data_IF_269239459349
#
_entry.id   IF_269239459349
#
_cell.length_a   1.000
_cell.length_b   1.000
_cell.length_c   1.000
_cell.angle_alpha   90.00
_cell.angle_beta   90.00
_cell.angle_gamma   90.00
#
_symmetry.space_group_name_H-M   'P 1'
#
loop_
_entity.id
_entity.type
_entity.pdbx_description
1 polymer ?
#
# COMPACT_ATOMS: atom_id res chain seq x y z
N UNK A 1 10.54 33.30 35.20
CA UNK A 1 11.25 32.69 33.32
C UNK A 1 10.90 34.00 32.49
N UNK A 2 11.83 34.68 31.95
CA UNK A 2 11.34 35.48 30.87
C UNK A 2 10.80 35.14 29.46
N UNK A 3 9.98 35.90 28.70
CA UNK A 3 9.24 35.54 27.27
C UNK A 3 10.50 34.73 26.29
N UNK A 4 11.60 35.48 26.61
CA UNK A 4 13.01 34.90 25.60
C UNK A 4 12.87 33.22 26.09
N UNK A 5 12.38 33.51 27.35
CA UNK A 5 13.90 31.96 28.15
C UNK A 5 12.87 30.74 27.72
N UNK A 6 11.29 31.22 27.89
CA UNK A 6 10.45 30.23 27.26
C UNK A 6 10.10 30.18 26.05
N UNK A 7 10.53 30.95 24.80
CA UNK A 7 10.38 30.74 23.55
C UNK A 7 11.68 29.69 23.15
N UNK A 8 12.29 30.06 23.43
CA UNK A 8 14.31 29.37 23.23
C UNK A 8 13.82 27.59 23.92
N UNK A 9 13.11 27.34 25.01
CA UNK A 9 13.15 26.23 25.21
C UNK A 9 11.95 25.60 24.58
N UNK A 10 10.53 26.35 24.07
CA UNK A 10 9.46 26.11 22.89
C UNK A 10 10.78 25.26 21.68
N UNK A 11 11.70 26.28 20.73
CA UNK A 11 12.24 25.94 20.27
C UNK A 11 13.06 24.78 19.85
N UNK A 12 13.83 24.95 21.14
CA UNK A 12 14.61 23.77 21.69
C UNK A 12 13.81 22.13 21.57
N UNK A 13 12.62 22.12 21.71
CA UNK A 13 11.70 21.05 22.08
C UNK A 13 11.15 20.85 20.53
N UNK A 14 10.71 21.51 20.25
CA UNK A 14 10.06 21.50 18.88
C UNK A 14 11.27 21.26 17.43
N UNK A 15 12.83 21.56 17.68
CA UNK A 15 14.13 21.05 16.67
C UNK A 15 13.86 19.25 17.34
N UNK A 16 13.93 18.92 18.68
CA UNK A 16 14.12 17.71 19.33
C UNK A 16 13.17 16.85 18.77
N UNK A 17 12.08 17.33 18.65
CA UNK A 17 10.62 16.50 18.49
C UNK A 17 10.73 16.20 16.78
N UNK A 18 11.21 17.28 15.60
CA UNK A 18 11.55 17.28 15.15
C UNK A 18 12.54 16.18 14.11
N UNK A 19 13.49 16.03 15.11
CA UNK A 19 14.63 15.24 14.48
C UNK A 19 14.21 13.98 15.34
N UNK A 20 13.91 13.39 16.39
CA UNK A 20 13.37 12.69 16.73
C UNK A 20 12.28 11.31 15.61
N UNK A 21 11.64 12.70 14.76
CA UNK A 21 10.47 11.95 13.84
C UNK A 21 11.50 11.47 12.89
N UNK A 22 12.28 12.28 12.11
CA UNK A 22 13.53 12.22 11.40
C UNK A 22 13.80 10.99 11.29
N UNK A 23 14.87 10.91 12.59
CA UNK A 23 15.07 9.55 13.06
C UNK A 23 14.26 8.19 12.59
N UNK A 24 13.36 8.77 13.47
CA UNK A 24 12.16 6.95 13.35
C UNK A 24 12.11 6.83 12.10
N UNK A 25 11.46 7.51 11.01
CA UNK A 25 11.43 7.48 9.71
C UNK A 25 12.73 6.79 8.86
N UNK A 26 13.81 7.53 9.21
CA UNK A 26 14.99 6.74 8.61
C UNK A 26 15.26 5.15 9.49
N UNK A 27 14.97 4.75 10.72
CA UNK A 27 15.25 3.66 10.92
C UNK A 27 13.87 2.43 10.16
N UNK A 28 12.33 3.03 10.54
CA UNK A 28 11.37 2.48 9.32
C UNK A 28 11.50 2.48 8.32
N UNK A 29 12.28 3.23 7.80
CA UNK A 29 12.79 2.52 6.34
C UNK A 29 14.00 2.27 5.95
N UNK A 30 14.86 1.64 6.72
CA UNK A 30 15.93 0.63 6.98
C UNK A 30 15.35 -0.41 7.02
N UNK A 31 14.42 -0.56 7.43
CA UNK A 31 13.70 -2.42 7.89
C UNK A 31 12.62 -2.35 7.14
N UNK A 32 11.70 -1.39 6.45
CA UNK A 32 11.02 -1.44 4.87
C UNK A 32 11.94 -1.85 3.83
N UNK A 33 13.19 -1.68 3.56
CA UNK A 33 14.00 -1.92 2.65
C UNK A 33 14.72 -3.34 3.21
N UNK A 34 15.06 -3.98 4.12
CA UNK A 34 15.34 -5.16 4.75
C UNK A 34 14.42 -5.46 4.16
N UNK A 35 12.94 -5.25 4.53
CA UNK A 35 11.75 -6.30 4.55
C UNK A 35 11.57 -6.65 2.43
N UNK A 36 11.68 -5.40 2.01
CA UNK A 36 11.60 -6.03 0.14
C UNK A 36 12.40 -6.73 0.30
N UNK A 37 14.25 -6.48 0.45
CA UNK A 37 15.30 -7.67 0.08
C UNK A 37 14.52 -8.75 0.69
N UNK A 38 14.55 -9.33 1.49
CA UNK A 38 13.74 -10.48 2.09
C UNK A 38 12.71 -11.16 1.26
N UNK A 39 11.52 -10.20 1.19
CA UNK A 39 10.93 -10.20 0.55
C UNK A 39 11.25 -10.94 -1.20
N UNK A 40 12.09 -10.54 -1.83
CA UNK A 40 12.70 -10.60 -3.25
C UNK A 40 13.20 -11.80 -3.18
N UNK A 41 13.86 -12.14 -1.57
CA UNK A 41 14.47 -13.79 -1.23
C UNK A 41 13.39 -14.87 -1.30
N UNK A 42 12.00 -14.34 -1.73
CA UNK A 42 11.37 -14.88 -0.82
C UNK A 42 11.10 -15.84 0.45
N UNK A 43 11.98 -15.16 1.35
CA UNK A 43 11.58 -15.56 3.00
C UNK A 43 10.51 -14.29 3.18
N UNK A 44 9.82 -14.90 3.44
CA UNK A 44 8.36 -14.17 3.32
C UNK A 44 8.43 -14.05 5.24
N UNK A 45 8.88 -14.89 5.98
CA UNK A 45 8.56 -14.67 7.70
C UNK A 45 9.67 -13.64 7.81
N UNK A 46 11.04 -13.45 7.43
CA UNK A 46 12.02 -12.13 8.07
C UNK A 46 11.10 -11.24 7.11
N UNK A 47 10.77 -10.97 5.89
CA UNK A 47 9.79 -9.62 5.48
C UNK A 47 8.95 -9.40 6.20
N UNK A 48 8.00 -9.98 6.84
CA UNK A 48 7.26 -10.02 7.67
C UNK A 48 7.27 -9.14 9.18
N UNK A 49 8.67 -9.35 9.74
CA UNK A 49 9.66 -9.66 10.95
C UNK A 49 9.67 -8.32 10.63
N UNK A 50 10.72 -7.47 9.38
CA UNK A 50 10.73 -6.14 9.04
C UNK A 50 9.59 -5.42 8.63
N UNK A 51 8.23 -5.89 8.07
CA UNK A 51 7.75 -4.51 8.37
C UNK A 51 6.98 -4.16 9.53
N UNK A 52 6.92 -5.48 10.22
CA UNK A 52 6.18 -5.09 11.34
C UNK A 52 7.28 -4.12 12.20
N UNK A 53 8.20 -4.47 12.49
CA UNK A 53 9.30 -3.14 13.51
C UNK A 53 9.15 -1.78 12.19
N UNK A 54 9.45 -2.18 11.08
CA UNK A 54 9.10 -0.70 10.17
C UNK A 54 7.84 -0.03 10.99
N UNK A 55 6.22 -0.56 10.97
CA UNK A 55 5.05 0.08 11.50
C UNK A 55 5.13 -0.03 12.78
N UNK A 56 5.97 -0.19 13.76
CA UNK A 56 6.07 -0.15 15.43
C UNK A 56 6.70 1.32 14.90
N UNK A 57 7.46 1.75 14.09
CA UNK A 57 8.51 2.98 14.28
C UNK A 57 7.11 4.23 13.49
N UNK A 58 7.15 3.70 12.55
CA UNK A 58 6.09 4.52 11.59
C UNK A 58 4.30 3.83 11.36
N UNK A 59 3.44 4.65 12.15
CA UNK A 59 1.85 3.95 11.59
C UNK A 59 1.05 4.30 10.95
N UNK A 60 1.37 5.22 10.27
CA UNK A 60 0.82 6.23 9.27
C UNK A 60 0.76 5.81 7.90
N UNK A 61 1.87 5.16 7.43
CA UNK A 61 2.53 4.77 5.93
C UNK A 61 1.59 3.66 5.55
N UNK A 62 0.72 4.07 4.32
CA UNK A 62 0.11 2.72 3.43
C UNK A 62 1.41 2.44 3.07
N UNK A 63 2.41 2.45 2.38
CA UNK A 63 3.39 1.58 1.59
C UNK A 63 3.34 0.90 2.86
N UNK A 64 3.83 0.73 4.04
CA UNK A 64 4.50 -0.75 4.93
C UNK A 64 3.46 -1.35 4.87
N UNK A 65 1.97 -0.99 5.20
CA UNK A 65 0.87 -2.24 5.07
C UNK A 65 0.75 -2.70 3.87
N UNK A 66 0.46 -2.30 2.58
CA UNK A 66 0.28 -2.34 1.37
C UNK A 66 1.79 -3.74 0.95
N UNK A 67 3.23 -3.12 1.91
CA UNK A 67 3.93 -4.44 1.23
C UNK A 67 3.80 -5.50 2.67
N UNK A 68 3.15 -5.54 3.50
CA UNK A 68 2.62 -6.59 4.51
C UNK A 68 2.07 -7.26 3.89
N UNK A 69 0.47 -6.92 3.72
CA UNK A 69 -0.79 -7.35 2.68
C UNK A 69 -0.21 -8.37 1.54
N UNK A 70 1.07 -7.91 0.28
CA UNK A 70 1.21 -8.27 -0.56
C UNK A 70 2.51 -9.31 0.21
N UNK A 71 3.04 -9.52 0.93
CA UNK A 71 3.77 -10.52 1.70
C UNK A 71 2.80 -11.97 2.50
N UNK A 72 1.59 -11.33 3.05
CA UNK A 72 0.59 -12.35 3.69
C UNK A 72 -0.49 -13.12 2.35
N UNK A 73 -0.59 -12.06 1.36
CA UNK A 73 -0.70 -12.81 0.00
C UNK A 73 0.18 -13.99 -0.73
N UNK A 74 1.25 -13.61 -0.23
CA UNK A 74 2.27 -14.78 -0.62
C UNK A 74 1.97 -15.67 0.28
N UNK A 75 1.61 -15.67 1.33
CA UNK A 75 1.79 -16.77 2.30
C UNK A 75 0.26 -16.97 2.58
N UNK A 76 -0.49 -17.16 1.36
CA UNK A 76 -2.43 -17.08 1.25
C UNK A 76 -2.81 -17.03 2.57
N UNK A 77 -2.25 -15.86 3.75
CA UNK A 77 -3.15 -15.43 4.82
C UNK A 77 -3.59 -14.44 4.44
N UNK A 78 -5.17 -14.75 3.79
CA UNK A 78 -6.05 -14.09 3.39
C UNK A 78 -6.62 -13.14 3.99
N UNK A 79 -7.24 -13.36 5.69
CA UNK A 79 -7.75 -12.69 6.58
C UNK A 79 -6.50 -11.28 6.41
N UNK A 80 -5.54 -11.56 7.21
CA UNK A 80 -4.26 -10.76 7.38
C UNK A 80 -4.42 -9.60 6.34
N UNK A 81 -4.12 -10.23 4.83
CA UNK A 81 -4.20 -9.49 3.71
C UNK A 81 -5.39 -8.11 3.90
N UNK A 82 -6.63 -8.51 4.19
CA UNK A 82 -7.75 -7.49 4.51
C UNK A 82 -7.42 -6.64 5.79
N UNK A 83 -7.04 -6.94 6.67
CA UNK A 83 -6.72 -6.10 7.65
C UNK A 83 -5.59 -4.60 7.17
N UNK A 84 -4.62 -5.34 6.84
CA UNK A 84 -3.81 -4.67 6.12
C UNK A 84 -4.09 -3.47 5.23
N UNK A 85 -4.85 -4.04 3.59
CA UNK A 85 -5.64 -3.15 2.68
C UNK A 85 -6.53 -2.17 3.57
N UNK A 86 -7.70 -2.60 4.43
CA UNK A 86 -8.22 -1.53 4.89
C UNK A 86 -7.51 -0.52 6.02
N UNK A 87 -6.54 -0.86 6.55
CA UNK A 87 -5.80 0.05 7.22
C UNK A 87 -4.70 1.06 5.69
N UNK A 88 -4.67 0.76 5.00
CA UNK A 88 -4.03 1.14 3.82
C UNK A 88 -4.95 1.80 3.31
N UNK A 89 -5.97 1.56 3.09
CA UNK A 89 -7.50 2.26 2.16
C UNK A 89 -7.67 3.57 3.23
N UNK A 90 -7.61 3.56 4.59
CA UNK A 90 -8.12 4.54 5.83
C UNK A 90 -6.76 5.77 5.44
N UNK A 91 -5.89 5.06 5.34
CA UNK A 91 -4.66 5.94 4.88
C UNK A 91 -4.38 6.74 4.06
N UNK A 92 -4.66 6.14 2.81
CA UNK A 92 -4.74 6.60 1.56
C UNK A 92 -5.78 5.95 0.70
N UNK A 93 -6.91 6.74 0.68
CA UNK A 93 -8.24 6.40 -0.07
C UNK A 93 -8.38 5.79 -1.25
N UNK A 94 -7.09 6.30 -1.85
CA UNK A 94 -7.12 6.11 -3.54
C UNK A 94 -6.01 5.05 -3.55
N UNK A 95 -5.67 4.27 -2.43
CA UNK A 95 -4.53 3.10 -2.86
C UNK A 95 -5.13 2.06 -3.95
N UNK A 96 -4.44 2.22 -5.41
CA UNK A 96 -4.66 0.87 -6.02
C UNK A 96 -4.77 0.06 -5.74
N UNK A 97 -3.10 -0.30 -4.98
CA UNK A 97 -2.14 -1.35 -4.62
C UNK A 97 -3.08 -1.90 -3.09
N UNK A 98 -3.49 -1.31 -2.61
CA UNK A 98 -4.55 -1.67 -1.36
C UNK A 98 -5.79 -2.72 -2.08
N UNK A 99 -6.50 -1.43 -2.64
CA UNK A 99 -7.49 -2.43 -3.23
C UNK A 99 -7.41 -3.91 -4.47
N UNK A 100 -6.32 -3.33 -5.32
CA UNK A 100 -5.65 -5.16 -5.74
C UNK A 100 -5.58 -5.49 -5.37
N UNK A 101 -5.11 -5.60 -3.49
CA UNK A 101 -4.34 -7.07 -2.94
C UNK A 101 -5.70 -7.79 -2.50
N UNK A 102 -6.70 -6.61 -1.85
CA UNK A 102 -8.12 -6.86 -1.48
C UNK A 102 -8.48 -7.50 -2.22
N UNK A 103 -8.92 -7.06 -3.51
CA UNK A 103 -10.04 -7.95 -4.34
C UNK A 103 -9.11 -9.42 -4.73
N UNK A 104 -7.97 -9.31 -4.79
CA UNK A 104 -7.59 -10.71 -5.29
C UNK A 104 -7.47 -11.62 -3.88
N UNK A 105 -7.15 -11.39 -2.56
CA UNK A 105 -7.41 -12.15 -0.89
C UNK A 105 -8.92 -12.61 -0.98
N UNK A 106 -10.01 -11.75 -1.47
CA UNK A 106 -11.19 -12.21 -1.67
C UNK A 106 -11.22 -13.17 -2.90
N UNK A 107 -10.72 -13.02 -4.15
CA UNK A 107 -10.88 -13.94 -5.38
C UNK A 107 -10.51 -15.40 -4.53
N UNK A 108 -9.26 -15.33 -4.16
CA UNK A 108 -8.87 -16.72 -3.65
C UNK A 108 -9.35 -17.05 -2.38
N UNK A 109 -10.07 -16.30 -1.45
CA UNK A 109 -10.76 -16.83 -0.35
C UNK A 109 -12.26 -17.38 -0.85
N UNK A 110 -12.10 -17.63 -2.15
CA UNK A 110 -13.53 -18.34 -2.58
C UNK A 110 -14.86 -17.39 -2.66
N UNK A 111 -14.70 -15.97 -2.22
CA UNK A 111 -15.61 -14.78 -1.83
C UNK A 111 -16.37 -14.20 -3.23
N UNK A 112 -16.43 -14.62 -3.88
CA UNK A 112 -16.67 -13.78 -5.18
C UNK A 112 -17.65 -13.02 -5.37
N UNK A 113 -18.86 -12.70 -4.45
CA UNK A 113 -19.86 -11.54 -4.39
C UNK A 113 -18.96 -10.29 -3.37
N UNK A 114 -18.32 -10.33 -2.85
CA UNK A 114 -17.21 -9.06 -2.83
C UNK A 114 -16.41 -9.03 -3.42
N UNK A 115 -15.62 -9.76 -4.14
CA UNK A 115 -14.74 -8.98 -5.71
C UNK A 115 -15.31 -8.19 -6.51
N UNK A 116 -16.66 -8.06 -7.11
CA UNK A 116 -17.32 -7.48 -7.93
C UNK A 116 -17.71 -5.96 -7.44
N UNK A 117 -17.78 -5.76 -6.03
CA UNK A 117 -18.16 -4.83 -5.08
C UNK A 117 -16.48 -4.07 -5.11
N UNK A 118 -15.57 -4.79 -4.81
CA UNK A 118 -14.34 -4.29 -4.84
C UNK A 118 -13.80 -3.58 -6.03
N UNK A 119 -14.25 -3.87 -7.26
CA UNK A 119 -14.07 -4.07 -8.56
C UNK A 119 -14.41 -2.92 -9.09
N UNK A 120 -15.53 -2.78 -8.38
CA UNK A 120 -16.94 -1.51 -8.38
C UNK A 120 -15.45 0.05 -7.92
N UNK A 121 -15.32 -0.05 -7.38
CA UNK A 121 -14.89 0.97 -6.52
C UNK A 121 -13.33 1.23 -7.62
N UNK A 122 -12.89 0.36 -8.46
CA UNK A 122 -11.44 0.01 -8.84
C UNK A 122 -11.90 0.88 -10.18
N UNK A 123 -12.87 0.61 -11.01
CA UNK A 123 -12.90 1.08 -12.36
C UNK A 123 -13.58 2.48 -12.24
N UNK A 124 -14.21 3.21 -11.40
CA UNK A 124 -14.67 4.74 -11.34
C UNK A 124 -13.20 5.25 -10.28
N UNK A 125 -12.57 5.03 -10.22
CA UNK A 125 -11.21 5.83 -9.64
C UNK A 125 -10.35 6.14 -11.18
N UNK A 126 -10.47 6.45 -12.08
CA UNK A 126 -10.26 6.19 -13.68
C UNK A 126 -8.44 6.94 -14.04
N UNK A 127 -7.61 6.52 -14.02
CA UNK A 127 -6.42 6.33 -14.68
C UNK A 127 -6.35 5.17 -15.55
N UNK A 128 -5.54 5.65 -17.11
CA UNK A 128 -5.62 4.92 -18.30
C UNK A 128 -5.17 3.16 -17.66
N UNK A 129 -4.03 3.13 -16.67
CA UNK A 129 -3.87 1.73 -16.57
C UNK A 129 -4.47 0.73 -15.71
N UNK A 130 -5.52 1.34 -14.87
CA UNK A 130 -6.60 0.26 -14.77
C UNK A 130 -7.40 -0.78 -15.89
N UNK A 131 -7.43 -0.20 -17.17
CA UNK A 131 -8.36 -1.25 -18.10
C UNK A 131 -7.56 -2.53 -18.41
N UNK A 132 -6.25 -2.04 -18.65
CA UNK A 132 -5.58 -3.42 -18.61
C UNK A 132 -5.75 -4.96 -17.50
N UNK A 133 -5.74 -4.16 -16.96
CA UNK A 133 -5.79 -5.14 -15.14
C UNK A 133 -7.03 -5.58 -14.77
N UNK A 134 -8.37 -5.01 -15.10
CA UNK A 134 -9.56 -5.11 -15.14
C UNK A 134 -9.94 -6.43 -16.17
N UNK A 135 -9.04 -6.04 -17.38
CA UNK A 135 -9.60 -6.90 -18.42
C UNK A 135 -8.68 -8.56 -17.74
N UNK A 136 -7.49 -8.43 -17.55
CA UNK A 136 -6.65 -9.90 -17.51
C UNK A 136 -7.47 -10.06 -16.03
N UNK A 137 -7.91 -9.74 -14.95
CA UNK A 137 -8.34 -10.12 -13.74
C UNK A 137 -9.52 -10.62 -13.95
N UNK A 138 -10.61 -10.16 -14.97
CA UNK A 138 -11.74 -10.57 -15.66
C UNK A 138 -11.65 -11.95 -16.09
N UNK A 139 -10.90 -11.95 -17.34
CA UNK A 139 -10.06 -13.06 -17.48
C UNK A 139 -9.91 -14.42 -16.90
N UNK A 140 -9.26 -13.98 -15.43
CA UNK A 140 -9.09 -14.86 -14.78
C UNK A 140 -10.28 -15.64 -13.60
N UNK A 141 -11.04 -14.53 -13.83
CA UNK A 141 -12.40 -14.99 -13.05
C UNK A 141 -13.69 -16.03 -13.88
N UNK A 142 -12.81 -15.83 -15.37
CA UNK A 142 -13.33 -17.09 -16.61
C UNK A 142 -12.25 -18.71 -16.48
N UNK A 143 -11.19 -18.10 -16.11
CA UNK A 143 -10.56 -19.26 -16.22
C UNK A 143 -9.82 -19.97 -14.93
N UNK A 144 -10.99 -20.71 -14.73
CA UNK A 144 -11.03 -21.41 -12.81
C UNK A 144 -10.24 -22.47 -13.05
N UNK A 145 -9.45 -22.82 -14.23
CA UNK A 145 -8.70 -24.50 -14.00
C UNK A 145 -7.10 -24.33 -14.41
N UNK A 146 -6.32 -23.60 -14.84
CA UNK A 146 -4.77 -23.68 -14.66
C UNK A 146 -4.81 -22.36 -14.01
N UNK A 147 -4.23 -22.22 -13.06
CA UNK A 147 -2.90 -21.32 -12.14
C UNK A 147 -1.61 -21.99 -12.87
N UNK A 148 -0.91 -20.60 -13.39
CA UNK A 148 0.41 -21.36 -13.84
C UNK A 148 1.02 -19.90 -13.41
N UNK A 149 2.80 -20.36 -13.28
CA UNK A 149 3.55 -19.83 -12.62
C UNK A 149 3.94 -18.37 -13.48
N UNK A 150 3.61 -18.34 -14.60
CA UNK A 150 4.01 -17.06 -15.44
C UNK A 150 3.03 -15.70 -14.90
N UNK A 151 1.63 -16.41 -14.80
CA UNK A 151 0.44 -14.98 -13.93
C UNK A 151 1.63 -14.22 -13.04
N UNK A 152 2.21 -15.06 -12.51
CA UNK A 152 2.82 -14.44 -10.89
C UNK A 152 3.84 -13.56 -11.03
N UNK A 153 4.84 -13.83 -12.41
CA UNK A 153 5.60 -13.22 -13.49
C UNK A 153 5.40 -11.26 -13.57
N UNK A 154 3.53 -11.71 -14.47
CA UNK A 154 3.39 -10.27 -14.56
C UNK A 154 2.56 -9.57 -12.96
N UNK A 155 2.67 -10.32 -12.26
CA UNK A 155 2.07 -9.32 -10.70
C UNK A 155 3.73 -9.11 -10.18
N UNK A 156 4.83 -10.21 -10.13
CA UNK A 156 6.54 -9.49 -9.86
C UNK A 156 6.45 -8.33 -10.56
N UNK A 157 6.25 -7.92 -12.07
CA UNK A 157 6.49 -7.55 -12.41
C UNK A 157 5.55 -5.77 -12.48
N UNK A 158 4.68 -5.88 -12.16
CA UNK A 158 3.82 -4.90 -11.51
C UNK A 158 4.14 -4.57 -10.32
N UNK A 159 4.64 -4.81 -9.61
CA UNK A 159 5.45 -5.06 -8.06
C UNK A 159 6.31 -4.36 -8.56
N UNK A 160 7.63 -4.97 -9.55
CA UNK A 160 8.51 -4.14 -10.00
C UNK A 160 8.53 -3.09 -10.71
N UNK A 161 7.44 -1.55 -11.15
CA UNK A 161 7.12 -1.33 -11.66
C UNK A 161 7.43 -0.15 -11.30
N UNK A 162 8.49 0.62 -11.82
CA UNK A 162 9.67 1.77 -11.08
C UNK A 162 8.78 3.03 -11.74
N UNK A 163 7.46 2.82 -12.32
CA UNK A 163 6.46 4.24 -12.58
C UNK A 163 6.94 5.18 -12.12
N UNK A 164 7.52 6.72 -11.77
CA UNK A 164 7.71 7.40 -11.30
C UNK A 164 6.35 8.07 -11.41
N UNK A 165 5.40 8.01 -10.61
CA UNK A 165 4.22 9.16 -10.66
C UNK A 165 4.46 10.68 -10.80
N UNK A 166 4.68 10.81 -11.76
CA UNK A 166 4.80 12.24 -12.26
C UNK A 166 3.52 12.94 -11.91
N UNK A 167 3.09 13.45 -10.94
CA UNK A 167 2.26 13.91 -10.38
C UNK A 167 2.24 15.41 -11.44
N UNK A 168 1.44 15.46 -12.36
CA UNK A 168 1.03 16.67 -12.90
C UNK A 168 0.30 17.55 -11.83
N UNK A 169 0.82 18.45 -11.54
CA UNK A 169 -0.01 19.67 -11.02
C UNK A 169 -1.21 19.94 -11.88
N UNK A 170 -1.94 19.47 -11.85
CA UNK A 170 -3.46 19.49 -12.18
C UNK A 170 -4.45 20.50 -11.62
N UNK A 171 -3.84 21.56 -11.46
CA UNK A 171 -4.57 22.84 -10.72
C UNK A 171 -5.99 23.23 -12.01
N UNK A 172 -7.17 22.37 -11.81
CA UNK A 172 -8.09 22.75 -12.53
C UNK A 172 -9.41 21.62 -12.14
N UNK A 173 -9.65 21.74 -10.29
CA UNK A 173 -11.08 21.28 -10.22
C UNK A 173 -11.98 22.54 -10.90
N UNK A 174 -12.99 21.82 -11.90
CA UNK A 174 -14.14 22.71 -11.97
C UNK A 174 -15.23 22.91 -10.54
N UNK A 175 -15.72 23.94 -10.36
CA UNK A 175 -16.31 23.95 -9.03
C UNK A 175 -17.63 23.52 -9.04
N UNK A 176 -18.16 23.46 -8.65
CA UNK A 176 -19.85 22.74 -8.77
C UNK A 176 -20.39 24.16 -8.62
N UNK A 177 -21.49 23.63 -9.71
CA UNK A 177 -22.46 24.87 -9.91
C UNK A 177 -23.43 24.66 -9.23
N UNK A 178 -23.29 25.80 -7.99
CA UNK A 178 -25.42 26.10 -7.27
C UNK A 178 -26.14 26.53 -8.13
N UNK A 179 -27.42 26.10 -8.72
CA UNK A 179 -28.38 26.56 -8.21
C UNK A 179 -28.92 27.52 -7.81
#
# INVERSE_FOLDING_TARGET
MSQDAFMRMVEKDAKERSENRKQRKQESDAFRKKGNILFGKKDYAGALYNFNEAIKLIKDSPCLYNNRALTYLRLGIYTSVMDDCDRALELETYSLRARMYKAKALFLAGNLRNVERSWYYCSQSTTWTSRQYEQEVFNMGRQKHEYNSDQEKVWQDAANFKGEFAVKDDASQPSPKST
#
